data_IF_509032058374
#
_entry.id   IF_509032058374
#
_cell.length_a   1.000
_cell.length_b   1.000
_cell.length_c   1.000
_cell.angle_alpha   90.00
_cell.angle_beta   90.00
_cell.angle_gamma   90.00
#
_symmetry.space_group_name_H-M   'P 1'
#
loop_
_entity.id
_entity.type
_entity.pdbx_description
1 polymer ?
#
# COMPACT_ATOMS: atom_id res chain seq x y z
N UNK A 1 7.34 6.21 -8.97
CA UNK A 1 7.44 4.71 -9.79
C UNK A 1 7.95 3.90 -9.83
N UNK A 2 7.55 2.56 -9.26
CA UNK A 2 7.93 1.73 -8.89
C UNK A 2 8.60 0.77 -9.97
N UNK A 3 10.09 0.07 -9.38
CA UNK A 3 10.49 -1.45 -10.32
C UNK A 3 9.99 -2.35 -9.41
N UNK A 4 10.37 -3.52 -10.77
CA UNK A 4 9.49 -4.27 -10.29
C UNK A 4 10.80 -5.38 -10.83
N UNK A 5 11.33 -6.47 -9.33
CA UNK A 5 12.70 -7.45 -9.67
C UNK A 5 12.18 -8.47 -10.19
N UNK A 6 12.45 -9.49 -11.05
CA UNK A 6 12.06 -10.60 -11.12
C UNK A 6 12.99 -11.68 -10.07
N UNK A 7 12.87 -12.74 -9.93
CA UNK A 7 13.25 -14.01 -9.24
C UNK A 7 15.21 -14.03 -9.43
N UNK A 8 15.00 -14.02 -11.24
CA UNK A 8 16.76 -13.73 -11.88
C UNK A 8 17.32 -12.94 -11.39
N UNK A 9 16.62 -11.34 -11.48
CA UNK A 9 17.47 -10.59 -11.13
C UNK A 9 17.96 -10.40 -9.69
N UNK A 10 17.36 -10.66 -8.88
CA UNK A 10 17.42 -10.65 -6.98
C UNK A 10 18.56 -12.04 -6.69
N UNK A 11 18.50 -12.87 -7.67
CA UNK A 11 19.27 -14.09 -7.76
C UNK A 11 18.43 -15.05 -6.83
N UNK A 12 16.88 -15.07 -6.65
CA UNK A 12 16.42 -16.71 -5.99
C UNK A 12 16.64 -17.64 -6.60
N UNK A 13 17.08 -18.34 -5.26
CA UNK A 13 17.21 -19.56 -5.51
C UNK A 13 15.87 -20.73 -5.52
N UNK A 14 15.86 -21.63 -6.19
CA UNK A 14 14.83 -22.40 -6.54
C UNK A 14 14.00 -23.18 -5.66
N UNK A 15 12.50 -22.66 -5.63
CA UNK A 15 11.71 -23.47 -4.36
C UNK A 15 11.80 -24.88 -4.21
N UNK A 16 11.48 -25.29 -3.38
CA UNK A 16 11.22 -26.89 -3.52
C UNK A 16 10.17 -27.51 -3.77
N UNK A 17 8.87 -26.15 -3.40
CA UNK A 17 8.03 -26.69 -4.56
C UNK A 17 7.06 -25.65 -4.54
N UNK A 18 6.08 -25.51 -5.25
CA UNK A 18 5.00 -24.15 -5.39
C UNK A 18 3.40 -25.15 -5.73
N UNK A 19 2.63 -24.67 -4.77
CA UNK A 19 1.53 -24.58 -4.66
C UNK A 19 0.57 -23.41 -5.46
N UNK A 20 -0.39 -24.26 -6.64
CA UNK A 20 -1.37 -23.42 -7.33
C UNK A 20 -2.45 -23.32 -6.70
N UNK A 21 -2.86 -24.00 -5.53
CA UNK A 21 -4.23 -23.89 -4.49
C UNK A 21 -4.42 -22.76 -3.84
N UNK A 22 -4.70 -21.69 -4.71
CA UNK A 22 -4.73 -20.30 -3.57
C UNK A 22 -6.24 -19.79 -4.79
N UNK A 23 -7.03 -18.91 -4.04
CA UNK A 23 -8.60 -18.31 -4.35
C UNK A 23 -8.55 -16.61 -4.22
N UNK A 24 -7.65 -16.00 -4.42
CA UNK A 24 -7.61 -14.72 -3.61
C UNK A 24 -8.32 -13.60 -4.14
N UNK A 25 -9.41 -14.47 -5.42
CA UNK A 25 -10.67 -13.51 -5.42
C UNK A 25 -12.13 -13.60 -4.23
N UNK A 26 -11.39 -14.78 -3.15
CA UNK A 26 -12.52 -14.25 -2.04
C UNK A 26 -11.89 -13.38 -0.79
N UNK A 27 -10.19 -12.94 -1.55
CA UNK A 27 -10.21 -11.72 -0.21
C UNK A 27 -9.39 -10.87 -0.81
N UNK A 28 -7.81 -10.83 -1.39
CA UNK A 28 -7.33 -9.57 -1.55
C UNK A 28 -6.21 -9.78 -1.42
N UNK A 29 -5.04 -9.12 -0.97
CA UNK A 29 -3.88 -8.63 -0.69
C UNK A 29 -3.83 -8.87 1.51
N UNK A 30 -2.71 -9.24 1.89
CA UNK A 30 -2.51 -9.43 3.35
C UNK A 30 -1.17 -8.45 3.09
N UNK A 31 -0.70 -6.97 3.66
CA UNK A 31 0.33 -6.49 4.17
C UNK A 31 1.22 -6.99 5.24
N UNK A 32 2.44 -6.87 5.40
CA UNK A 32 3.33 -7.74 6.15
C UNK A 32 4.29 -6.73 6.27
N UNK A 33 4.88 -6.71 7.76
CA UNK A 33 6.25 -6.04 7.53
C UNK A 33 7.46 -7.49 7.74
N UNK A 34 8.67 -7.19 8.31
CA UNK A 34 9.84 -8.13 7.70
C UNK A 34 9.70 -8.31 9.77
N UNK A 35 9.49 -7.67 10.58
CA UNK A 35 10.35 -7.94 11.71
C UNK A 35 9.89 -6.70 12.77
N UNK A 36 9.65 -6.90 14.29
CA UNK A 36 9.86 -5.93 15.02
C UNK A 36 10.51 -5.36 15.56
N UNK A 37 11.84 -5.19 14.75
CA UNK A 37 12.88 -4.51 14.42
C UNK A 37 13.22 -3.46 13.67
N UNK A 38 13.78 -2.71 13.46
CA UNK A 38 14.20 -1.59 12.36
C UNK A 38 14.84 -2.42 11.17
N UNK A 39 14.89 -2.64 10.44
CA UNK A 39 15.35 -3.51 9.09
C UNK A 39 15.49 -2.88 7.42
N UNK A 40 15.01 -1.61 7.67
CA UNK A 40 15.07 -0.52 5.95
C UNK A 40 16.54 -0.63 5.85
N UNK A 41 16.92 -0.75 4.70
CA UNK A 41 18.08 -0.54 4.01
C UNK A 41 18.52 1.04 3.36
N UNK A 42 19.65 1.59 3.52
CA UNK A 42 20.01 2.52 2.92
C UNK A 42 19.58 2.81 2.04
N UNK A 43 20.78 1.83 0.80
CA UNK A 43 20.72 1.80 -0.33
C UNK A 43 19.41 0.49 -0.96
N UNK A 44 19.25 1.07 -2.46
CA UNK A 44 18.47 -0.38 -3.02
C UNK A 44 18.81 -1.46 -2.95
N UNK A 45 20.63 -1.20 -3.46
CA UNK A 45 21.30 -2.61 -3.99
C UNK A 45 21.97 -3.50 -2.68
N UNK A 46 21.56 -3.16 -1.27
CA UNK A 46 21.57 -3.90 -0.45
C UNK A 46 20.32 -5.10 0.14
N UNK A 47 18.68 -3.78 -0.55
CA UNK A 47 17.22 -4.98 -0.65
C UNK A 47 17.27 -6.54 -1.39
N UNK A 48 18.29 -6.65 -2.08
CA UNK A 48 18.07 -7.81 -2.76
C UNK A 48 18.74 -9.21 -1.95
N UNK A 49 19.97 -8.30 -1.60
CA UNK A 49 20.66 -9.47 -0.26
C UNK A 49 20.10 -9.82 1.11
N UNK A 50 19.25 -8.80 1.33
CA UNK A 50 18.07 -9.39 2.35
C UNK A 50 17.40 -9.69 2.07
N UNK A 51 16.36 -9.68 0.86
CA UNK A 51 15.58 -10.75 -0.22
C UNK A 51 15.74 -11.78 0.37
N UNK A 52 16.95 -12.17 -0.19
CA UNK A 52 17.75 -13.56 -0.09
C UNK A 52 18.20 -14.00 0.95
N UNK A 53 18.32 -13.17 2.19
CA UNK A 53 18.58 -13.39 3.92
C UNK A 53 17.27 -14.14 3.96
N UNK A 54 16.36 -13.56 3.93
CA UNK A 54 14.72 -13.85 4.21
C UNK A 54 14.60 -15.39 3.69
N UNK A 55 14.56 -15.30 2.33
CA UNK A 55 14.00 -17.02 1.71
C UNK A 55 15.32 -17.77 2.18
N UNK A 56 16.39 -17.83 2.55
CA UNK A 56 17.07 -18.66 3.29
C UNK A 56 16.90 -18.52 4.39
N UNK A 57 16.54 -17.85 5.53
CA UNK A 57 15.72 -18.35 6.83
C UNK A 57 14.14 -18.96 6.31
N UNK A 58 13.85 -18.87 5.88
CA UNK A 58 12.46 -19.47 5.46
C UNK A 58 12.61 -20.82 5.06
N UNK A 59 13.36 -21.45 4.23
CA UNK A 59 13.19 -22.74 3.96
C UNK A 59 14.59 -23.08 4.63
N UNK A 60 15.83 -22.62 5.12
CA UNK A 60 16.53 -23.67 5.70
C UNK A 60 16.12 -23.34 7.33
N UNK A 61 16.04 -22.55 7.95
CA UNK A 61 15.62 -22.57 9.32
C UNK A 61 13.95 -22.87 9.65
N UNK A 62 13.10 -22.42 8.74
CA UNK A 62 11.74 -23.00 9.18
C UNK A 62 11.23 -24.19 8.37
N UNK A 63 12.13 -24.75 7.34
CA UNK A 63 12.27 -25.28 6.77
C UNK A 63 10.89 -25.46 5.23
N UNK A 64 10.83 -24.57 4.91
CA UNK A 64 9.46 -23.87 4.04
C UNK A 64 9.98 -24.00 3.20
N UNK A 65 8.54 -24.31 2.11
CA UNK A 65 9.16 -24.66 0.22
C UNK A 65 9.79 -23.53 -0.50
N UNK A 66 9.49 -22.76 0.22
CA UNK A 66 10.33 -21.00 -0.70
C UNK A 66 9.90 -19.71 0.25
N UNK A 67 9.59 -18.54 0.21
CA UNK A 67 9.97 -17.39 0.70
C UNK A 67 8.46 -17.35 1.38
N UNK A 68 8.20 -16.58 1.90
CA UNK A 68 6.58 -17.31 2.50
C UNK A 68 5.60 -16.26 2.00
N UNK A 69 6.33 -15.20 0.78
CA UNK A 69 5.54 -13.97 0.26
C UNK A 69 5.05 -14.20 -1.34
N UNK A 70 4.36 -13.50 -1.67
CA UNK A 70 3.92 -13.46 -3.02
C UNK A 70 4.63 -11.96 -3.69
N UNK A 71 4.85 -11.05 -3.48
CA UNK A 71 5.95 -9.94 -3.03
C UNK A 71 6.66 -9.78 -2.19
N UNK A 72 8.06 -8.72 -2.45
CA UNK A 72 8.56 -7.65 -1.23
C UNK A 72 8.78 -6.40 -1.54
N UNK A 73 8.30 -5.56 -1.07
CA UNK A 73 8.66 -3.96 -1.48
C UNK A 73 9.43 -3.23 -0.55
N UNK A 74 10.70 -2.39 -1.19
CA UNK A 74 11.09 -1.60 -0.29
C UNK A 74 11.19 -0.53 -0.20
N UNK A 75 11.81 0.28 0.88
CA UNK A 75 11.70 1.60 0.79
C UNK A 75 12.24 2.51 -0.44
N UNK A 76 12.62 2.09 -1.02
CA UNK A 76 13.37 2.57 -2.63
C UNK A 76 12.41 2.89 -3.63
N UNK A 77 10.86 2.05 -3.49
CA UNK A 77 10.38 2.17 -5.02
C UNK A 77 10.79 0.55 -5.56
N UNK A 78 11.16 -0.28 -4.59
CA UNK A 78 10.89 -1.58 -5.47
C UNK A 78 10.41 -2.95 -5.20
N UNK A 79 10.10 -4.03 -6.00
CA UNK A 79 9.07 -4.41 -5.73
C UNK A 79 10.00 -6.20 -6.42
N UNK A 80 10.25 -7.04 -5.25
CA UNK A 80 11.10 -8.50 -5.27
C UNK A 80 10.08 -9.17 -5.62
N UNK A 81 9.71 -9.94 -6.72
CA UNK A 81 9.02 -10.93 -6.78
C UNK A 81 9.14 -12.32 -5.96
N UNK A 82 8.44 -12.53 -4.58
CA UNK A 82 8.53 -13.59 -4.26
C UNK A 82 7.87 -14.81 -4.34
N UNK A 83 6.88 -15.23 -3.98
CA UNK A 83 6.08 -16.90 -5.12
C UNK A 83 5.99 -16.25 -5.83
N UNK A 84 5.05 -15.46 -6.55
CA UNK A 84 4.88 -14.98 -7.43
C UNK A 84 2.89 -14.49 -7.74
N UNK A 85 2.42 -14.25 -9.06
CA UNK A 85 1.10 -14.31 -8.92
C UNK A 85 0.70 -16.10 -9.19
N UNK A 86 -0.34 -16.40 -8.09
CA UNK A 86 -0.89 -17.84 -8.92
C UNK A 86 -0.25 -18.97 -8.11
N UNK A 87 0.52 -17.85 -7.08
CA UNK A 87 0.84 -19.21 -6.02
C UNK A 87 0.62 -18.51 -4.58
N UNK A 88 -0.04 -20.18 -3.99
CA UNK A 88 -0.38 -20.06 -2.67
C UNK A 88 0.71 -19.12 -1.55
N UNK A 89 0.28 -17.89 -0.68
CA UNK A 89 1.17 -17.49 0.46
C UNK A 89 1.58 -18.43 1.70
N UNK A 90 2.71 -18.25 2.49
CA UNK A 90 2.65 -19.62 3.76
C UNK A 90 2.64 -18.15 4.78
N UNK A 91 2.47 -17.40 4.81
CA UNK A 91 2.65 -15.83 5.22
C UNK A 91 1.82 -15.53 6.20
N UNK A 92 0.02 -16.06 6.05
CA UNK A 92 -1.12 -15.06 6.89
C UNK A 92 -1.52 -16.16 7.70
N UNK A 93 -0.71 -16.90 8.21
CA UNK A 93 -1.13 -17.60 9.96
C UNK A 93 -2.12 -18.63 9.55
N UNK A 94 -2.91 -18.31 8.71
CA UNK A 94 -3.73 -19.80 8.44
C UNK A 94 -3.85 -20.47 6.97
N UNK A 95 -4.63 -21.43 7.25
CA UNK A 95 -4.90 -22.06 5.53
C UNK A 95 -5.55 -21.11 4.96
N UNK A 96 -7.03 -20.46 5.46
CA UNK A 96 -8.17 -20.02 4.44
C UNK A 96 -7.47 -18.55 4.82
N UNK A 97 -6.51 -18.20 5.32
CA UNK A 97 -5.97 -16.47 5.39
C UNK A 97 -4.55 -17.03 3.84
N UNK A 98 -4.10 -17.99 4.00
CA UNK A 98 -3.30 -18.33 3.12
C UNK A 98 -3.28 -18.38 1.63
N UNK A 99 -4.68 -18.84 1.59
CA UNK A 99 -5.66 -19.47 0.59
C UNK A 99 -6.39 -18.33 -0.01
N UNK A 100 -7.01 -17.43 0.76
CA UNK A 100 -7.65 -16.34 0.12
C UNK A 100 -7.22 -15.25 0.01
N UNK A 101 -5.84 -15.08 0.18
CA UNK A 101 -4.82 -13.73 0.43
C UNK A 101 -3.67 -14.32 -0.21
N UNK A 102 -3.16 -13.41 -1.41
CA UNK A 102 -1.72 -12.89 -1.20
C UNK A 102 -1.27 -12.58 -0.18
N UNK A 103 0.19 -12.60 -0.09
CA UNK A 103 1.13 -12.02 0.98
C UNK A 103 2.62 -11.04 0.32
N UNK A 104 2.02 -9.26 0.65
CA UNK A 104 3.31 -8.58 0.02
C UNK A 104 3.85 -8.15 1.60
N UNK A 105 4.91 -8.18 1.49
CA UNK A 105 5.52 -7.67 2.69
C UNK A 105 6.60 -6.22 2.53
N UNK A 106 6.47 -5.45 3.07
CA UNK A 106 7.11 -4.19 3.36
C UNK A 106 8.84 -4.71 3.88
N UNK A 107 9.78 -4.36 3.53
CA UNK A 107 11.15 -4.42 3.66
C UNK A 107 11.77 -3.41 4.73
N UNK A 108 10.55 -3.34 6.22
CA UNK A 108 10.52 -2.32 6.97
C UNK A 108 10.06 -3.29 8.26
N UNK A 109 10.50 -2.81 9.25
CA UNK A 109 10.07 -2.96 10.69
C UNK A 109 10.13 -2.26 11.76
N UNK A 110 9.95 -2.55 13.11
CA UNK A 110 10.19 -1.93 14.32
C UNK A 110 8.45 -2.15 15.18
N UNK A 111 9.40 -1.41 16.83
CA UNK A 111 8.16 -0.73 17.36
C UNK A 111 6.95 -0.14 17.02
N UNK A 112 5.94 0.43 17.51
CA UNK A 112 5.10 1.37 17.27
C UNK A 112 5.51 2.74 17.45
N UNK A 113 6.71 3.02 18.50
CA UNK A 113 7.47 4.13 18.70
C UNK A 113 9.04 4.42 18.06
N UNK A 114 9.17 3.59 17.39
CA UNK A 114 10.23 2.96 16.77
C UNK A 114 10.91 1.84 15.68
N UNK A 115 9.62 2.70 14.72
CA UNK A 115 9.49 1.92 13.19
C UNK A 115 10.25 2.69 12.29
N UNK A 116 10.32 1.83 10.88
CA UNK A 116 11.62 2.31 10.00
C UNK A 116 10.53 3.54 9.24
N UNK A 117 10.83 4.71 8.38
CA UNK A 117 10.90 5.80 8.08
C UNK A 117 9.54 5.17 6.44
N UNK A 118 8.53 5.44 6.47
CA UNK A 118 7.43 4.65 5.82
C UNK A 118 7.30 5.88 4.44
N UNK A 119 8.15 5.19 3.42
CA UNK A 119 8.44 6.48 2.05
C UNK A 119 7.47 6.24 1.05
N UNK A 120 7.54 7.67 0.14
CA UNK A 120 6.78 7.15 -0.78
C UNK A 120 6.89 6.23 -1.92
N UNK A 121 8.46 5.65 -1.84
CA UNK A 121 8.93 5.06 -2.22
C UNK A 121 8.28 3.40 -1.92
N UNK A 122 8.19 3.28 -0.77
CA UNK A 122 7.72 2.34 -0.27
C UNK A 122 6.23 2.29 -0.51
N UNK A 123 5.32 2.92 -0.82
CA UNK A 123 3.50 3.08 -1.47
C UNK A 123 3.74 2.79 -2.57
N UNK A 124 4.25 3.72 -3.34
CA UNK A 124 4.41 2.99 -4.66
C UNK A 124 5.09 1.73 -4.91
N UNK A 125 5.96 0.78 -4.29
CA UNK A 125 6.13 -0.51 -4.53
C UNK A 125 4.65 -1.12 -3.68
N UNK A 126 4.31 -0.85 -2.79
CA UNK A 126 2.99 -1.74 -2.71
C UNK A 126 1.58 -1.49 -3.39
N UNK A 127 1.55 -0.14 -4.55
CA UNK A 127 0.68 -0.09 -5.27
C UNK A 127 0.74 -1.08 -6.83
N UNK A 128 2.55 -0.75 -7.16
CA UNK A 128 2.73 -1.99 -7.95
C UNK A 128 2.43 -3.10 -7.50
N UNK A 129 2.77 -3.79 -6.36
CA UNK A 129 2.32 -5.07 -5.80
C UNK A 129 1.46 -5.67 -6.01
N UNK A 130 0.66 -4.82 -5.44
CA UNK A 130 -1.11 -5.19 -5.68
C UNK A 130 -1.47 -4.93 -6.74
N UNK A 131 -1.46 -3.97 -7.72
CA UNK A 131 -1.96 -3.86 -8.94
C UNK A 131 -1.72 -5.36 -9.64
N UNK A 132 -0.59 -5.47 -9.67
CA UNK A 132 0.52 -6.86 -10.21
C UNK A 132 -0.55 -7.93 -9.88
N UNK A 133 -0.96 -8.24 -8.64
CA UNK A 133 -1.46 -9.57 -7.80
C UNK A 133 -2.74 -9.36 -8.43
N UNK A 134 -3.72 -7.97 -8.84
CA UNK A 134 -4.87 -8.13 -9.06
C UNK A 134 -5.27 -8.33 -10.63
N UNK A 135 -4.11 -7.71 -11.32
CA UNK A 135 -4.26 -7.76 -12.67
C UNK A 135 -4.08 -9.11 -13.27
N UNK A 136 -3.00 -9.54 -12.73
CA UNK A 136 -2.02 -10.87 -13.15
C UNK A 136 -2.32 -12.29 -12.51
N UNK A 137 -2.86 -11.90 -11.27
CA UNK A 137 -3.13 -12.87 -10.15
C UNK A 137 -4.83 -13.15 -10.04
N UNK A 138 -5.65 -12.29 -10.24
CA UNK A 138 -6.61 -12.27 -10.09
C UNK A 138 -7.42 -11.85 -8.73
N UNK A 139 -6.51 -11.44 -7.58
CA UNK A 139 -7.08 -10.54 -6.33
C UNK A 139 -7.90 -9.87 -6.32
N UNK A 140 -8.82 -9.85 -5.68
CA UNK A 140 -9.91 -8.83 -4.96
C UNK A 140 -9.64 -8.15 -4.54
N UNK A 141 -10.44 -6.93 -4.35
CA UNK A 141 -10.46 -5.78 -4.11
C UNK A 141 -9.87 -5.31 -2.74
N UNK A 142 -9.31 -6.84 -1.71
CA UNK A 142 -9.72 -6.53 -0.28
C UNK A 142 -8.06 -6.08 -0.03
N UNK A 143 -8.07 -5.35 0.93
CA UNK A 143 -6.35 -5.11 1.69
C UNK A 143 -6.80 -5.16 2.87
N UNK A 144 -6.16 -6.25 4.01
CA UNK A 144 -5.96 -6.14 5.45
C UNK A 144 -4.48 -6.02 5.76
N UNK A 145 -4.34 -6.42 6.92
CA UNK A 145 -2.93 -6.84 7.78
C UNK A 145 -2.82 -8.36 8.31
N UNK A 146 -2.07 -9.04 8.41
CA UNK A 146 -1.50 -9.72 9.15
C UNK A 146 -2.29 -10.30 10.52
N UNK A 147 -3.01 -9.49 11.29
CA UNK A 147 -3.19 -9.07 12.31
C UNK A 147 -4.84 -9.33 12.53
N UNK A 148 -5.04 -9.21 11.00
CA UNK A 148 -6.65 -9.88 10.73
C UNK A 148 -6.51 -11.04 10.81
N UNK A 149 -6.14 -12.19 10.26
CA UNK A 149 -5.76 -12.84 10.53
C UNK A 149 -5.55 -13.90 11.57
N UNK A 150 -4.71 -13.18 12.52
CA UNK A 150 -4.06 -14.18 13.78
C UNK A 150 -3.76 -13.04 14.76
N UNK A 151 -2.97 -12.86 16.25
CA UNK A 151 -2.99 -12.14 16.87
C UNK A 151 -0.99 -12.01 17.01
N UNK A 152 -1.21 -11.19 16.10
CA UNK A 152 0.48 -10.43 15.80
C UNK A 152 0.51 -9.16 16.04
N UNK A 153 1.15 -8.27 16.03
CA UNK A 153 1.87 -6.83 16.04
C UNK A 153 1.97 -6.87 14.48
N UNK A 154 2.39 -7.81 13.47
CA UNK A 154 2.18 -7.50 12.21
C UNK A 154 1.41 -6.85 11.44
N UNK A 155 0.90 -5.74 10.47
CA UNK A 155 2.15 -5.19 9.97
C UNK A 155 2.77 -3.86 10.26
N UNK A 156 2.63 -3.84 11.64
CA UNK A 156 3.23 -2.79 12.21
C UNK A 156 2.59 -1.47 12.04
N UNK A 157 3.49 -0.63 11.61
CA UNK A 157 2.68 0.58 11.57
C UNK A 157 2.41 1.21 9.83
N UNK A 158 1.94 -0.24 9.04
CA UNK A 158 1.71 -0.23 7.60
C UNK A 158 0.86 -0.67 7.96
N UNK A 159 -0.24 -0.84 9.26
CA UNK A 159 -1.81 -1.08 9.24
C UNK A 159 -2.44 0.30 9.16
N UNK A 160 -2.17 1.24 9.35
CA UNK A 160 -2.57 2.84 9.46
C UNK A 160 -2.77 3.09 7.83
N UNK A 161 -1.93 2.48 6.97
CA UNK A 161 -1.78 2.79 5.51
C UNK A 161 -3.18 1.50 5.00
N UNK A 162 -3.12 0.44 5.36
CA UNK A 162 -4.46 -0.25 5.03
C UNK A 162 -5.63 -0.02 5.55
N UNK A 163 -5.97 0.51 6.81
CA UNK A 163 -6.81 1.00 7.14
C UNK A 163 -7.59 2.46 6.42
N UNK A 164 -6.28 2.95 6.34
CA UNK A 164 -6.84 4.71 5.67
C UNK A 164 -6.97 4.34 4.27
N UNK A 165 -6.95 2.88 3.82
CA UNK A 165 -7.07 3.41 2.19
C UNK A 165 -5.80 3.99 1.38
N UNK A 166 -4.57 3.72 1.60
CA UNK A 166 -3.44 4.13 1.29
C UNK A 166 -2.54 3.43 0.30
N UNK A 167 -2.92 2.66 0.74
CA UNK A 167 -2.40 1.24 -0.22
C UNK A 167 -3.32 1.06 -1.51
N UNK A 168 -4.27 0.87 -1.87
CA UNK A 168 -5.01 0.97 -2.92
C UNK A 168 -4.73 1.49 -3.86
N UNK A 169 -4.09 0.79 -5.28
CA UNK A 169 -3.51 0.95 -5.88
C UNK A 169 -4.29 2.16 -6.72
N UNK A 170 -4.20 2.82 -7.44
CA UNK A 170 -4.70 3.85 -8.78
C UNK A 170 -5.59 4.88 -8.18
N UNK A 171 -4.59 5.81 -7.47
CA UNK A 171 -5.96 7.09 -6.84
C UNK A 171 -6.50 7.59 -7.85
N UNK A 172 -7.64 7.01 -8.27
CA UNK A 172 -8.66 7.45 -8.95
C UNK A 172 -9.68 6.04 -9.64
N UNK A 173 -10.79 5.46 -8.69
CA UNK A 173 -11.38 4.80 -9.30
C UNK A 173 -12.31 3.70 -8.35
N UNK A 174 -12.80 3.99 -7.31
CA UNK A 174 -13.58 3.75 -6.36
C UNK A 174 -13.90 2.44 -5.78
N UNK A 175 -15.00 1.81 -5.10
CA UNK A 175 -15.98 2.96 -4.82
C UNK A 175 -16.01 2.78 -2.97
N UNK A 176 -15.50 3.89 -2.00
CA UNK A 176 -15.90 4.64 -1.13
C UNK A 176 -14.97 5.73 -0.82
N UNK A 177 -15.48 6.94 -0.96
CA UNK A 177 -14.56 7.68 0.28
C UNK A 177 -14.67 7.58 1.41
N UNK A 178 -13.59 8.06 1.92
CA UNK A 178 -13.51 8.11 3.40
C UNK A 178 -14.54 9.02 4.25
N UNK A 179 -15.14 8.44 5.05
CA UNK A 179 -16.01 8.73 6.37
C UNK A 179 -16.09 10.57 5.46
N UNK A 180 -16.69 11.77 5.44
CA UNK A 180 -16.76 13.10 5.50
C UNK A 180 -16.79 12.95 6.72
N UNK A 181 -15.10 14.05 7.04
CA UNK A 181 -14.87 14.37 8.86
C UNK A 181 -15.54 15.54 9.06
N UNK A 182 -16.74 15.38 8.65
CA UNK A 182 -17.23 16.92 9.28
C UNK A 182 -17.04 18.05 9.34
N UNK A 183 -16.15 18.57 8.75
CA UNK A 183 -15.42 19.75 8.75
C UNK A 183 -14.70 20.22 7.54
N UNK A 184 -15.84 21.63 6.84
CA UNK A 184 -15.62 21.91 5.23
C UNK A 184 -14.13 22.34 5.39
N UNK A 185 -13.54 22.47 4.90
CA UNK A 185 -11.65 23.33 4.42
C UNK A 185 -12.28 24.52 3.36
N UNK A 186 -11.93 25.97 3.94
CA UNK A 186 -11.94 27.10 3.49
C UNK A 186 -11.22 27.47 3.48
N UNK A 187 -11.08 28.95 2.86
CA UNK A 187 -10.30 29.85 2.66
C UNK A 187 -9.94 31.25 2.02
N UNK A 188 -10.58 32.26 2.88
CA UNK A 188 -10.49 32.27 4.35
C UNK A 188 -11.84 32.27 5.35
N UNK A 189 -11.04 32.00 6.71
CA UNK A 189 -9.74 31.97 6.95
C UNK A 189 -9.04 30.61 6.80
N UNK A 190 -8.20 30.27 7.12
CA UNK A 190 -7.54 28.87 6.83
C UNK A 190 -8.03 27.70 7.45
N UNK A 191 -8.33 27.08 7.06
CA UNK A 191 -8.82 25.55 7.75
C UNK A 191 -7.81 24.70 8.06
N UNK A 192 -7.15 24.56 9.16
CA UNK A 192 -6.37 23.84 9.76
C UNK A 192 -7.01 22.52 10.43
N UNK A 193 -6.62 21.00 9.65
CA UNK A 193 -7.14 19.89 10.32
C UNK A 193 -6.84 18.61 9.65
N UNK A 194 -6.38 17.87 10.50
CA UNK A 194 -5.91 16.60 10.11
C UNK A 194 -6.59 15.56 8.55
N UNK A 195 -7.79 15.91 8.54
CA UNK A 195 -8.55 15.76 6.99
C UNK A 195 -8.19 16.63 5.88
N UNK A 196 -7.75 17.47 6.28
CA UNK A 196 -6.91 18.77 5.16
C UNK A 196 -5.70 18.05 4.50
N UNK A 197 -4.65 17.50 5.39
CA UNK A 197 -4.05 16.73 4.51
C UNK A 197 -3.86 15.61 4.01
N UNK A 198 -5.29 14.57 4.52
CA UNK A 198 -5.67 13.34 3.70
C UNK A 198 -5.37 14.00 2.75
N UNK A 199 -6.86 15.07 2.09
CA UNK A 199 -7.40 15.38 0.86
C UNK A 199 -6.61 16.33 0.08
N UNK A 200 -5.45 16.87 0.50
CA UNK A 200 -4.35 17.20 -0.02
C UNK A 200 -3.47 16.12 -1.05
N UNK A 201 -3.29 15.14 0.10
CA UNK A 201 -2.54 13.76 -0.21
C UNK A 201 -3.04 12.95 -1.23
N UNK A 202 -4.58 12.71 -1.34
CA UNK A 202 -5.45 12.44 -2.23
C UNK A 202 -5.65 13.08 -3.76
N UNK A 203 -5.50 14.98 -4.06
CA UNK A 203 -5.08 15.52 -5.01
C UNK A 203 -3.87 15.03 -5.62
N UNK A 204 -2.85 15.08 -4.78
CA UNK A 204 -1.47 14.75 -4.92
C UNK A 204 -1.60 13.25 -5.89
N UNK A 205 -2.09 12.60 -4.97
CA UNK A 205 -2.45 10.79 -5.85
C UNK A 205 -3.16 11.12 -6.96
N UNK A 206 -4.04 11.85 -7.05
CA UNK A 206 -4.87 12.35 -8.26
C UNK A 206 -3.71 13.00 -9.89
N UNK A 207 -2.54 13.43 -9.20
CA UNK A 207 -1.84 13.96 -10.30
C UNK A 207 -1.62 15.48 -9.82
N UNK A 208 -2.45 16.38 -8.89
CA UNK A 208 -2.42 17.75 -8.53
C UNK A 208 -0.63 18.30 -8.06
N UNK A 209 -0.56 19.57 -8.62
CA UNK A 209 0.65 20.37 -7.67
C UNK A 209 0.36 20.69 -6.54
N UNK A 210 0.41 20.30 -4.79
CA UNK A 210 -0.22 20.62 -4.04
C UNK A 210 0.52 20.08 -3.08
N UNK A 211 0.90 21.21 -2.05
CA UNK A 211 1.29 21.33 -0.47
C UNK A 211 0.44 19.93 0.23
N UNK A 212 1.11 19.11 0.95
CA UNK A 212 0.42 18.55 1.76
C UNK A 212 0.74 18.41 3.36
N UNK A 213 0.59 19.77 3.98
CA UNK A 213 0.98 20.66 5.15
C UNK A 213 -0.18 20.76 6.18
N UNK A 214 -1.58 19.89 5.75
CA UNK A 214 -2.83 20.14 6.96
C UNK A 214 -2.90 21.36 6.78
N UNK A 215 -2.68 22.40 5.78
CA UNK A 215 -3.36 24.05 5.71
C UNK A 215 -4.12 24.13 4.72
N UNK A 216 -5.37 24.52 4.61
CA UNK A 216 -6.77 24.50 3.47
C UNK A 216 -5.79 26.31 3.38
N UNK A 217 -4.80 26.69 2.59
CA UNK A 217 -4.55 28.08 2.18
C UNK A 217 -5.18 28.32 0.70
N UNK A 218 -4.43 29.30 0.30
CA UNK A 218 -4.48 29.83 -1.24
C UNK A 218 -4.22 29.03 -2.14
N UNK A 219 -3.36 27.75 -2.45
CA UNK A 219 -3.57 26.65 -2.92
C UNK A 219 -3.75 25.68 -2.46
N UNK A 220 -5.23 25.32 -1.46
CA UNK A 220 -5.36 23.90 -1.61
C UNK A 220 -6.66 24.68 -2.45
N UNK A 221 -6.97 26.15 -2.01
CA UNK A 221 -8.66 26.68 -2.99
C UNK A 221 -8.30 26.48 -4.02
N UNK A 222 -6.92 26.83 -4.95
CA UNK A 222 -7.05 27.02 -6.02
C UNK A 222 -6.95 25.47 -6.75
N UNK A 223 -6.31 24.30 -5.99
CA UNK A 223 -6.73 23.03 -6.26
C UNK A 223 -8.04 22.88 -6.41
N UNK A 224 -8.85 22.97 -5.58
CA UNK A 224 -10.07 22.83 -5.33
C UNK A 224 -11.11 23.60 -6.21
N UNK A 225 -10.58 24.78 -6.71
CA UNK A 225 -11.74 25.37 -7.74
C UNK A 225 -11.10 24.55 -9.03
N UNK A 226 -10.35 23.95 -9.11
CA UNK A 226 -9.95 23.04 -10.57
C UNK A 226 -10.71 21.81 -10.92
N UNK A 227 -10.29 21.21 -9.39
CA UNK A 227 -11.01 19.88 -9.26
C UNK A 227 -12.56 19.84 -9.40
N UNK A 228 -13.35 21.11 -9.15
CA UNK A 228 -14.45 21.27 -9.42
C UNK A 228 -14.98 21.44 -9.99
N UNK A 229 -13.65 22.40 -11.14
CA UNK A 229 -14.64 22.48 -12.84
C UNK A 229 -14.71 20.93 -13.59
N UNK A 230 -13.53 20.24 -13.14
CA UNK A 230 -13.08 19.05 -13.94
C UNK A 230 -14.24 18.34 -13.47
N UNK A 231 -14.80 17.97 -12.44
CA UNK A 231 -15.59 17.16 -11.77
C UNK A 231 -16.99 17.58 -11.97
N UNK A 232 -17.49 19.10 -12.45
CA UNK A 232 -18.41 19.22 -12.82
C UNK A 232 -19.25 19.33 -10.99
N UNK A 233 -18.83 19.68 -10.56
CA UNK A 233 -18.92 19.62 -8.85
C UNK A 233 -19.80 21.51 -8.63
N UNK A 234 -20.43 21.81 -7.88
CA UNK A 234 -20.06 23.11 -7.39
C UNK A 234 -18.71 23.96 -7.56
N UNK A 235 -18.93 25.11 -7.95
CA UNK A 235 -17.38 25.74 -8.01
C UNK A 235 -17.04 26.53 -7.52
N UNK A 236 -17.22 26.46 -5.41
CA UNK A 236 -17.02 27.46 -4.94
C UNK A 236 -15.57 27.51 -4.27
N UNK A 237 -14.76 26.21 -3.91
CA UNK A 237 -13.51 26.34 -3.89
C UNK A 237 -13.69 26.10 -2.29
N UNK A 238 -14.64 25.22 -1.84
CA UNK A 238 -14.78 24.41 -0.98
C UNK A 238 -15.03 23.18 -0.62
N UNK A 239 -13.81 22.83 0.15
CA UNK A 239 -14.45 20.89 -0.12
C UNK A 239 -15.09 20.80 0.93
N UNK A 240 -16.31 20.58 0.93
CA UNK A 240 -17.76 19.79 1.26
C UNK A 240 -17.84 18.04 0.81
N UNK A 241 -18.67 17.72 1.41
CA UNK A 241 -19.38 16.58 1.25
C UNK A 241 -19.24 15.79 0.02
N UNK A 242 -19.59 16.35 -0.86
CA UNK A 242 -20.06 16.36 -2.31
C UNK A 242 -18.13 16.19 -2.90
N UNK A 243 -17.49 17.37 -2.74
CA UNK A 243 -15.86 17.31 -3.35
C UNK A 243 -15.03 16.42 -2.54
N UNK A 244 -15.21 15.81 -1.46
CA UNK A 244 -14.47 15.19 -0.82
C UNK A 244 -14.77 13.42 -1.33
N UNK A 245 -16.37 13.55 -1.48
CA UNK A 245 -16.71 11.86 -2.75
C UNK A 245 -16.29 11.81 -3.40
N UNK A 246 -16.11 13.20 -3.78
CA UNK A 246 -15.67 13.07 -5.87
C UNK A 246 -13.94 12.77 -6.14
N UNK A 247 -13.68 13.21 -4.38
CA UNK A 247 -12.17 13.58 -5.10
C UNK A 247 -11.23 11.57 -4.71
N UNK A 248 -12.08 10.72 -4.11
CA UNK A 248 -12.02 9.44 -4.21
C UNK A 248 -12.61 8.96 -5.35
N UNK A 249 -13.75 9.06 -5.80
CA UNK A 249 -15.03 7.89 -6.53
C UNK A 249 -14.85 8.74 -7.98
N UNK A 250 -14.63 10.17 -7.80
CA UNK A 250 -14.61 10.39 -9.28
C UNK A 250 -13.16 9.79 -10.37
N UNK A 251 -13.40 9.59 -11.43
CA UNK A 251 -12.25 9.18 -12.33
C UNK A 251 -11.18 10.09 -12.73
N UNK A 252 -10.11 9.53 -12.81
CA UNK A 252 -9.07 10.26 -12.94
C UNK A 252 -9.10 11.14 -14.62
N UNK A 253 -9.05 12.30 -14.91
CA UNK A 253 -9.44 12.36 -16.40
C UNK A 253 -7.53 13.41 -16.68
#
# INVERSE_FOLDING_TARGET
MAVFVSRAQWGARAPRSRSTNITPGNGGVTVHHVDGVRVARGSHTDCASQVRGIQNHHMDTNGWQDIAYNHLTCVHGYVFEGRGEGIRSAANGTNTGNQNWYAVCGLVGGSSSNYDTITNGLIDAFHLAISRLRSRGGAANGINGHRNHTSTACPGNLYNLVTNGTLEPGGGGGPTAPPWPGVYFRYPPVTSHSSVSTWQQQMRNRGWSITVDGHYGQGSKDVCLAFQREKRLTVDGIVGPATWDAAWTAPIT
#
